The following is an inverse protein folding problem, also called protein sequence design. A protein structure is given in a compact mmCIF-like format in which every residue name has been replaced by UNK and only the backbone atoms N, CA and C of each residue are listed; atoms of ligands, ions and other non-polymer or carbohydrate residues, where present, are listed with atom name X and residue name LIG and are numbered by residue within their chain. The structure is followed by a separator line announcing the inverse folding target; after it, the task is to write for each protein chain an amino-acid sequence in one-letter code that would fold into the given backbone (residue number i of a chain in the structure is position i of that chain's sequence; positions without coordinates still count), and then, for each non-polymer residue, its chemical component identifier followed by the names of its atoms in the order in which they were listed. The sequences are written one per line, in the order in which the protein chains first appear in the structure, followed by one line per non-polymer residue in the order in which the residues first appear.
data_IF_330317435514
#
_entry.id   IF_330317435514
#
_cell.length_a   1.000
_cell.length_b   1.000
_cell.length_c   1.000
_cell.angle_alpha   90.00
_cell.angle_beta   90.00
_cell.angle_gamma   90.00
#
_symmetry.space_group_name_H-M   'P 1'
#
loop_
_entity.id
_entity.type
_entity.pdbx_description
1 polymer ?
#
# COMPACT_ATOMS: atom_id res chain seq x y z
N UNK A 1 17.34 -4.55 -16.52
CA UNK A 1 16.27 -4.07 -16.09
C UNK A 1 14.79 -4.36 -16.17
N UNK A 2 13.77 -4.65 -15.15
CA UNK A 2 12.62 -5.05 -16.43
C UNK A 2 12.25 -3.55 -16.45
N UNK A 3 11.20 -3.51 -17.37
CA UNK A 3 10.38 -2.35 -17.51
C UNK A 3 9.35 -2.07 -16.64
N UNK A 4 9.00 -0.84 -16.19
CA UNK A 4 8.04 -0.08 -15.00
C UNK A 4 6.42 -0.48 -15.44
N UNK A 5 5.68 -0.73 -14.69
CA UNK A 5 4.22 -1.11 -15.09
C UNK A 5 3.79 0.10 -15.33
N UNK A 6 2.93 0.79 -16.80
CA UNK A 6 1.90 1.69 -16.91
C UNK A 6 1.28 2.08 -15.94
N UNK A 7 0.46 3.31 -15.62
CA UNK A 7 -0.44 3.49 -14.95
C UNK A 7 -1.91 2.63 -15.57
N UNK A 8 -1.97 2.01 -16.81
CA UNK A 8 -3.03 1.39 -16.88
C UNK A 8 -2.85 0.35 -16.73
N UNK A 9 -1.80 -0.67 -16.71
CA UNK A 9 -1.55 -1.96 -16.02
C UNK A 9 -1.57 -2.15 -14.74
N UNK A 10 -1.03 -1.51 -13.90
CA UNK A 10 -1.42 -1.01 -12.39
C UNK A 10 -3.23 -1.43 -12.14
N UNK A 11 -3.64 0.04 -12.47
CA UNK A 11 -4.90 -0.30 -12.54
C UNK A 11 -6.36 -1.60 -13.27
N UNK A 12 -5.62 -2.36 -13.78
CA UNK A 12 -5.71 -3.48 -13.89
C UNK A 12 -6.07 -4.45 -13.19
N UNK A 13 -5.23 -4.40 -12.15
CA UNK A 13 -5.77 -5.30 -10.96
C UNK A 13 -6.63 -4.46 -9.91
N UNK A 14 -7.23 -5.34 -9.01
CA UNK A 14 -8.38 -5.00 -8.18
C UNK A 14 -7.48 -3.75 -6.87
N UNK A 15 -7.95 -2.70 -6.68
CA UNK A 15 -7.62 -1.74 -5.83
C UNK A 15 -7.39 -2.50 -4.58
N UNK A 16 -6.78 -3.22 -3.62
CA UNK A 16 -6.85 -3.71 -2.33
C UNK A 16 -6.97 -2.88 -1.15
N UNK A 17 -6.84 -1.81 -1.42
CA UNK A 17 -6.98 -0.45 -0.53
C UNK A 17 -7.55 0.76 -0.99
N UNK A 18 -8.10 1.45 -1.22
CA UNK A 18 -8.47 3.08 -1.73
C UNK A 18 -8.77 4.03 -0.48
N UNK A 19 -7.98 5.40 -0.57
CA UNK A 19 -8.11 6.55 0.51
C UNK A 19 -7.96 7.49 -0.44
N UNK A 20 -8.59 8.89 0.23
CA UNK A 20 -7.98 10.25 0.04
C UNK A 20 -6.87 10.37 0.88
N UNK A 21 -5.70 10.97 0.67
CA UNK A 21 -5.03 11.41 1.03
C UNK A 21 -4.90 12.71 2.23
N UNK A 22 -5.06 12.23 3.52
CA UNK A 22 -5.71 13.13 4.46
C UNK A 22 -4.85 14.15 4.89
N UNK A 23 -5.16 15.32 5.38
CA UNK A 23 -3.96 16.40 6.37
C UNK A 23 -3.36 15.72 7.36
N UNK A 24 -3.88 14.73 7.62
CA UNK A 24 -2.70 14.00 8.55
C UNK A 24 -1.01 13.21 7.77
N UNK A 25 -1.41 13.43 6.65
CA UNK A 25 -0.16 13.02 5.45
C UNK A 25 0.57 13.87 4.77
N UNK A 26 0.23 15.41 4.93
CA UNK A 26 0.45 16.03 4.72
C UNK A 26 2.45 16.74 5.36
N UNK A 27 2.99 17.01 4.50
CA UNK A 27 4.13 17.75 4.54
C UNK A 27 4.22 18.83 4.55
N UNK A 28 5.78 19.69 4.52
CA UNK A 28 6.04 20.91 5.04
C UNK A 28 5.29 21.76 3.41
N UNK A 29 5.57 20.82 2.34
CA UNK A 29 5.95 21.06 0.93
C UNK A 29 4.12 21.49 0.55
N UNK A 30 3.37 20.59 1.35
CA UNK A 30 1.92 20.67 0.68
C UNK A 30 1.59 19.21 0.37
N UNK A 31 2.38 18.22 0.28
CA UNK A 31 2.15 17.01 -0.55
C UNK A 31 2.15 15.55 0.51
N UNK A 32 2.01 14.79 0.11
CA UNK A 32 2.00 13.43 0.95
C UNK A 32 3.33 13.62 1.55
N UNK A 33 4.09 13.09 2.62
CA UNK A 33 4.97 12.43 3.28
C UNK A 33 5.39 11.37 3.40
N UNK A 34 6.39 11.15 2.28
CA UNK A 34 7.29 9.74 2.37
C UNK A 34 7.32 8.68 2.98
N UNK A 35 6.60 9.25 4.73
CA UNK A 35 6.31 7.68 5.89
C UNK A 35 4.95 7.22 4.92
N UNK A 36 3.89 7.85 4.87
CA UNK A 36 2.72 7.72 4.51
C UNK A 36 2.40 6.51 3.13
N UNK A 37 3.46 6.51 2.21
CA UNK A 37 3.69 5.52 1.63
C UNK A 37 3.56 4.12 1.33
N UNK A 38 4.62 4.24 2.81
CA UNK A 38 4.81 2.84 3.51
C UNK A 38 4.03 2.26 4.01
N UNK A 39 3.59 3.08 5.48
CA UNK A 39 2.39 2.63 5.99
C UNK A 39 0.69 2.53 5.22
N UNK A 40 0.73 2.96 3.83
CA UNK A 40 -0.49 2.39 3.01
C UNK A 40 -0.20 1.37 2.67
N UNK A 41 1.20 1.25 1.85
CA UNK A 41 0.96 -0.31 1.23
C UNK A 41 1.30 -1.41 2.03
N UNK A 42 1.70 -1.51 3.43
CA UNK A 42 1.56 -2.08 4.41
C UNK A 42 0.39 -2.39 4.67
N UNK A 43 -0.89 -1.21 4.94
CA UNK A 43 -1.82 -2.31 5.45
C UNK A 43 -2.85 -2.36 4.23
N UNK A 44 -2.17 -2.28 3.15
CA UNK A 44 -2.93 -3.01 1.74
C UNK A 44 -2.45 -4.12 1.48
N UNK A 45 -1.38 -4.39 2.50
CA UNK A 45 -1.06 -6.02 2.42
C UNK A 45 -1.47 -6.63 3.01
N UNK A 46 -1.44 -6.07 4.60
CA UNK A 46 -2.54 -6.66 5.48
C UNK A 46 -4.09 -7.45 5.12
N UNK A 47 -4.69 -6.15 4.49
CA UNK A 47 -5.80 -6.57 4.08
C UNK A 47 -6.38 -7.72 2.76
N UNK A 48 -5.53 -7.77 1.78
CA UNK A 48 -5.08 -8.91 1.29
C UNK A 48 -4.60 -10.05 1.92
N UNK A 49 -3.76 -10.18 2.30
CA UNK A 49 -3.54 -11.29 3.28
C UNK A 49 -4.59 -11.58 4.42
N UNK A 50 -5.51 -11.19 4.55
CA UNK A 50 -6.84 -11.37 5.61
C UNK A 50 -7.41 -11.69 4.54
N UNK A 51 -8.11 -11.36 3.28
CA UNK A 51 -8.72 -12.11 2.31
C UNK A 51 -8.40 -13.33 1.83
N UNK A 52 -6.80 -13.44 2.12
CA UNK A 52 -6.53 -15.08 1.78
C UNK A 52 -6.81 -16.11 2.97
N UNK A 53 -7.45 -15.47 3.99
CA UNK A 53 -7.31 -16.15 5.39
C UNK A 53 -5.95 -16.35 6.75
N UNK A 54 -5.27 -15.26 5.94
CA UNK A 54 -4.22 -15.01 7.12
C UNK A 54 -4.24 -13.58 7.99
N UNK A 55 -5.24 -14.17 8.43
CA UNK A 55 -5.60 -13.34 9.32
C UNK A 55 -5.58 -13.48 11.09
N UNK A 56 -5.98 -12.58 12.10
CA UNK A 56 -5.61 -12.81 13.57
C UNK A 56 -6.21 -14.20 14.20
N UNK A 57 -7.58 -14.99 13.16
CA UNK A 57 -7.79 -16.20 13.58
C UNK A 57 -6.84 -17.36 13.26
N UNK A 58 -6.46 -16.87 11.88
CA UNK A 58 -5.36 -17.64 11.76
C UNK A 58 -4.27 -17.89 12.38
N UNK A 59 -3.62 -16.54 12.80
CA UNK A 59 -2.18 -16.03 13.66
C UNK A 59 -2.61 -16.97 15.35
N UNK A 60 -4.06 -16.83 15.43
CA UNK A 60 -4.40 -17.43 17.26
C UNK A 60 -4.12 -18.69 16.95
N UNK A 61 -4.81 -19.51 15.59
CA UNK A 61 -5.44 -20.92 15.42
C UNK A 61 -4.06 -22.04 15.32
N UNK A 62 -2.88 -20.94 14.18
CA UNK A 62 -1.90 -21.91 13.77
C UNK A 62 -0.45 -21.43 14.15
N UNK A 63 -0.73 -20.28 15.39
CA UNK A 63 0.74 -19.78 15.51
C UNK A 63 1.28 -19.36 14.61
N UNK A 64 0.96 -18.93 13.50
CA UNK A 64 2.25 -19.01 12.52
C UNK A 64 1.57 -17.01 12.17
N UNK A 65 2.22 -16.51 11.64
CA UNK A 65 2.66 -14.76 10.94
C UNK A 65 3.52 -15.29 9.51
N UNK A 66 3.48 -13.99 9.30
CA UNK A 66 3.95 -12.89 7.97
C UNK A 66 4.80 -11.86 8.88
N UNK A 67 6.13 -11.74 7.98
CA UNK A 67 7.21 -10.70 8.52
C UNK A 67 7.53 -10.63 7.07
N UNK A 68 7.72 -8.85 6.77
CA UNK A 68 9.00 -8.26 5.82
C UNK A 68 10.08 -8.30 6.19
N UNK A 69 10.92 -8.98 5.16
CA UNK A 69 12.58 -9.30 5.22
C UNK A 69 12.96 -7.67 4.76
N UNK A 70 12.55 -7.79 3.59
CA UNK A 70 12.88 -6.20 2.62
C UNK A 70 11.86 -5.54 1.91
N UNK A 71 12.33 -4.04 1.84
CA UNK A 71 11.22 -3.42 1.53
C UNK A 71 11.45 -2.48 0.46
N UNK A 72 11.29 -2.21 -0.81
CA UNK A 72 11.95 -1.16 -1.88
C UNK A 72 10.83 -0.42 -2.27
N UNK A 73 11.06 0.47 -1.76
CA UNK A 73 10.15 2.00 -2.40
C UNK A 73 10.97 2.71 -3.31
N UNK A 74 9.87 3.28 -5.05
CA UNK A 74 10.13 4.16 -5.40
C UNK A 74 9.46 5.25 -5.43
N UNK A 75 9.73 6.15 -5.62
CA UNK A 75 8.37 7.36 -5.90
C UNK A 75 8.86 7.77 -7.57
N UNK A 76 7.63 7.76 -7.85
CA UNK A 76 7.33 8.31 -9.87
C UNK A 76 6.89 9.71 -10.27
N UNK A 77 5.91 10.14 -9.32
CA UNK A 77 5.19 11.27 -8.78
C UNK A 77 4.74 11.52 -7.79
N UNK A 78 4.50 12.77 -7.56
CA UNK A 78 3.90 13.45 -6.27
C UNK A 78 2.69 13.00 -6.08
N UNK A 79 2.13 13.06 -4.82
CA UNK A 79 0.89 13.04 -4.82
C UNK A 79 0.64 14.46 -3.54
N UNK A 80 -0.67 15.22 -3.60
CA UNK A 80 -1.01 16.00 -3.15
C UNK A 80 -2.27 15.46 -2.08
N UNK A 81 -2.37 16.69 -1.23
CA UNK A 81 -3.42 16.41 -0.17
C UNK A 81 -4.79 16.64 -0.80
N UNK A 82 -5.99 15.48 -0.50
CA UNK A 82 -7.12 15.61 -0.77
C UNK A 82 -7.05 14.37 -2.59
N UNK A 83 -6.15 14.67 -2.74
CA UNK A 83 -5.94 13.12 -3.90
C UNK A 83 -6.65 12.25 -3.69
N UNK A 84 -7.23 11.31 -4.25
CA UNK A 84 -7.02 9.60 -4.01
C UNK A 84 -6.29 8.96 -4.43
N UNK A 85 -5.76 7.56 -3.50
CA UNK A 85 -4.90 7.00 -3.99
C UNK A 85 -5.35 5.30 -3.87
N UNK A 86 -4.44 4.83 -4.38
CA UNK A 86 -5.23 2.94 -4.48
C UNK A 86 -3.77 2.42 -4.52
N UNK A 87 -3.59 1.18 -3.64
CA UNK A 87 -3.13 0.20 -3.61
C UNK A 87 -2.91 -0.77 -4.38
N UNK A 88 -2.31 -1.85 -5.05
CA UNK A 88 -2.70 -3.08 -6.00
C UNK A 88 -1.68 -3.49 -5.63
N UNK A 89 -1.91 -4.78 -5.58
CA UNK A 89 -1.00 -6.07 -5.26
C UNK A 89 -1.46 -7.32 -5.97
N UNK A 90 0.11 -7.72 -6.42
CA UNK A 90 0.36 -8.64 -7.50
C UNK A 90 0.69 -10.35 -7.10
#
# INVERSE_FOLDING_TARGET
MSALPTLREVTQIPAARRTVAGPEWEDENGHVNVLHFYGFHSRAADDELARLGVDDDYRASRGCGVFSVEHHLRFFDEVRIGQEVSAHLR
#
